data_IF_142193698387
#
_entry.id   IF_142193698387
#
_cell.length_a   1.000
_cell.length_b   1.000
_cell.length_c   1.000
_cell.angle_alpha   90.00
_cell.angle_beta   90.00
_cell.angle_gamma   90.00
#
_symmetry.space_group_name_H-M   'P 1'
#
loop_
_entity.id
_entity.type
_entity.pdbx_description
1 polymer ?
#
# COMPACT_ATOMS: atom_id res chain seq x y z
N UNK A 1 -18.80 -30.68 1.15
CA UNK A 1 -18.15 -30.58 -0.09
C UNK A 1 -16.82 -29.97 0.76
N UNK A 2 -15.89 -31.07 0.83
CA UNK A 2 -13.87 -30.48 1.28
C UNK A 2 -13.39 -30.30 0.55
N UNK A 3 -13.22 -29.26 -0.07
CA UNK A 3 -12.36 -28.53 -0.69
C UNK A 3 -10.86 -29.06 -0.40
N UNK A 4 -10.47 -30.07 -0.81
CA UNK A 4 -9.26 -30.59 -0.79
C UNK A 4 -8.02 -29.59 -1.01
N UNK A 5 -8.07 -28.83 -0.25
CA UNK A 5 -6.75 -27.87 0.12
C UNK A 5 -5.53 -28.38 -0.54
N UNK A 6 -5.23 -29.80 -0.86
CA UNK A 6 -3.93 -30.83 -1.03
C UNK A 6 -3.74 -30.64 -2.30
N UNK A 7 -4.33 -30.25 -3.71
CA UNK A 7 -3.65 -30.02 -4.53
C UNK A 7 -2.74 -29.24 -4.95
N UNK A 8 -1.46 -29.50 -5.48
CA UNK A 8 -0.56 -28.65 -5.69
C UNK A 8 -0.67 -27.63 -6.56
N UNK A 9 -0.67 -26.06 -6.46
CA UNK A 9 -1.23 -25.53 -7.41
C UNK A 9 -0.38 -25.44 -8.75
N UNK A 10 -1.34 -25.78 -9.87
CA UNK A 10 -0.75 -25.82 -11.25
C UNK A 10 0.35 -24.91 -11.43
N UNK A 11 1.48 -25.86 -12.49
CA UNK A 11 2.35 -24.62 -12.35
C UNK A 11 2.62 -23.54 -13.50
N UNK A 12 1.48 -23.57 -14.07
CA UNK A 12 1.26 -21.89 -14.27
C UNK A 12 0.79 -20.99 -13.74
N UNK A 13 0.36 -21.03 -12.57
CA UNK A 13 -0.10 -19.96 -11.37
C UNK A 13 0.86 -20.14 -10.80
N UNK A 14 2.00 -20.68 -10.66
CA UNK A 14 3.04 -20.38 -9.72
C UNK A 14 3.89 -19.54 -10.80
N UNK A 15 4.31 -19.56 -11.89
CA UNK A 15 5.17 -18.71 -12.78
C UNK A 15 4.23 -17.64 -13.20
N UNK A 16 3.12 -17.37 -13.15
CA UNK A 16 2.24 -15.99 -13.51
C UNK A 16 2.50 -15.30 -12.14
N UNK A 17 2.42 -15.95 -10.69
CA UNK A 17 2.77 -15.11 -9.65
C UNK A 17 4.24 -14.64 -9.37
N UNK A 18 5.04 -15.56 -9.42
CA UNK A 18 6.42 -15.25 -9.88
C UNK A 18 6.72 -13.85 -10.78
N UNK A 19 6.07 -13.94 -11.82
CA UNK A 19 6.27 -12.89 -13.01
C UNK A 19 5.33 -11.70 -12.78
N UNK A 20 4.44 -11.52 -11.94
CA UNK A 20 3.82 -10.59 -11.07
C UNK A 20 4.46 -9.93 -9.94
N UNK A 21 5.38 -10.93 -9.17
CA UNK A 21 6.51 -10.33 -8.37
C UNK A 21 7.47 -9.85 -8.66
N UNK A 22 8.19 -10.50 -9.76
CA UNK A 22 9.53 -9.85 -10.69
C UNK A 22 9.02 -8.50 -11.36
N UNK A 23 7.72 -7.97 -11.79
CA UNK A 23 7.55 -7.02 -12.66
C UNK A 23 7.82 -5.63 -11.08
N UNK A 24 6.59 -6.02 -10.15
CA UNK A 24 6.34 -4.68 -9.29
C UNK A 24 7.64 -4.60 -8.84
N UNK A 25 8.55 -6.19 -8.49
CA UNK A 25 9.99 -6.04 -7.29
C UNK A 25 10.91 -5.37 -8.51
N UNK A 26 10.88 -5.25 -9.77
CA UNK A 26 11.73 -4.39 -10.70
C UNK A 26 11.23 -3.27 -10.78
N UNK A 27 10.13 -2.55 -10.41
CA UNK A 27 9.70 -1.06 -10.46
C UNK A 27 10.53 -0.78 -8.71
N UNK A 28 9.91 -1.48 -7.94
CA UNK A 28 10.48 -1.43 -6.88
C UNK A 28 12.21 -0.76 -6.85
N UNK A 29 12.80 -1.95 -7.02
CA UNK A 29 14.29 -1.64 -7.10
C UNK A 29 14.59 -0.62 -8.31
N UNK A 30 13.96 -0.31 -9.65
CA UNK A 30 14.10 0.99 -10.00
C UNK A 30 14.10 1.99 -9.34
N UNK A 31 13.16 2.60 -8.86
CA UNK A 31 12.81 3.52 -7.84
C UNK A 31 13.58 3.92 -6.63
N UNK A 32 14.20 3.02 -6.19
CA UNK A 32 14.83 2.80 -4.74
C UNK A 32 16.10 3.35 -5.67
N UNK A 33 17.08 2.98 -6.48
CA UNK A 33 17.89 2.83 -7.35
C UNK A 33 17.69 4.25 -7.74
N UNK A 34 16.92 4.26 -8.32
CA UNK A 34 17.05 6.17 -8.55
C UNK A 34 17.23 7.23 -8.19
N UNK A 35 16.46 7.00 -6.71
CA UNK A 35 16.49 7.64 -5.73
C UNK A 35 17.97 8.39 -5.25
N UNK A 36 18.70 7.23 -4.96
CA UNK A 36 20.04 7.02 -4.73
C UNK A 36 20.87 7.94 -5.61
N UNK A 37 21.24 7.23 -6.64
CA UNK A 37 21.50 8.17 -8.12
C UNK A 37 21.01 9.09 -8.26
N UNK A 38 19.73 10.12 -8.47
CA UNK A 38 19.53 10.74 -8.19
C UNK A 38 20.01 12.28 -7.16
N UNK A 39 20.33 11.80 -5.64
CA UNK A 39 20.53 12.18 -4.78
C UNK A 39 22.10 12.75 -5.21
N UNK A 40 22.97 11.39 -6.07
CA UNK A 40 24.46 11.40 -6.30
C UNK A 40 24.13 12.98 -7.58
N UNK A 41 23.30 12.68 -8.58
CA UNK A 41 23.47 13.69 -9.60
C UNK A 41 23.00 15.07 -9.24
N UNK A 42 22.07 15.10 -8.40
CA UNK A 42 21.56 16.37 -8.45
C UNK A 42 21.76 17.42 -7.14
N UNK A 43 22.40 16.51 -6.13
CA UNK A 43 23.39 16.95 -4.65
C UNK A 43 22.11 16.73 -3.95
N UNK A 44 22.31 17.59 -2.52
CA UNK A 44 21.36 17.13 -1.94
C UNK A 44 20.07 18.25 -1.51
N UNK A 45 20.62 19.49 -2.46
CA UNK A 45 19.43 20.93 -2.50
C UNK A 45 18.20 20.21 -3.55
N UNK A 46 18.65 20.15 -4.76
CA UNK A 46 17.88 19.79 -5.66
C UNK A 46 17.34 18.73 -5.53
N UNK A 47 17.56 17.22 -4.94
CA UNK A 47 17.08 15.92 -4.84
C UNK A 47 16.35 16.46 -3.31
N UNK A 48 16.23 16.67 -2.54
CA UNK A 48 15.40 17.37 -1.52
C UNK A 48 14.12 18.17 -1.98
N UNK A 49 14.36 18.56 -3.07
CA UNK A 49 12.89 19.47 -3.77
C UNK A 49 11.90 19.08 -4.17
N UNK A 50 12.62 17.47 -4.65
CA UNK A 50 11.96 16.28 -5.36
C UNK A 50 11.53 15.78 -4.31
N UNK A 51 12.11 14.96 -3.32
CA UNK A 51 11.48 14.19 -2.15
C UNK A 51 10.75 14.89 -1.81
N UNK A 52 10.64 15.91 -1.21
CA UNK A 52 9.76 16.74 -0.55
C UNK A 52 7.91 16.77 -1.22
N UNK A 53 8.46 17.40 -2.57
CA UNK A 53 7.44 17.12 -3.17
C UNK A 53 6.74 15.72 -3.94
N UNK A 54 7.51 14.26 -3.76
CA UNK A 54 6.99 13.40 -4.38
C UNK A 54 6.49 12.67 -2.57
N UNK A 55 7.07 13.25 -1.38
CA UNK A 55 6.34 12.77 -0.08
C UNK A 55 5.29 13.50 0.55
N UNK A 56 5.02 14.56 -0.01
CA UNK A 56 3.77 15.22 0.48
C UNK A 56 3.00 14.56 -0.63
N UNK A 57 3.08 14.37 -1.77
CA UNK A 57 1.92 13.75 -2.80
C UNK A 57 1.58 12.62 -2.64
N UNK A 58 2.84 11.60 -1.58
CA UNK A 58 2.78 9.91 -1.66
C UNK A 58 1.16 9.54 -0.77
N UNK A 59 0.43 10.07 0.03
CA UNK A 59 -0.68 10.40 0.12
C UNK A 59 -1.86 9.91 -0.77
N UNK A 60 -1.77 10.85 -1.80
CA UNK A 60 -2.88 10.91 -3.30
C UNK A 60 -2.12 9.34 -3.59
N UNK A 61 -1.40 8.63 -3.78
CA UNK A 61 -1.38 7.03 -4.27
C UNK A 61 -1.91 6.24 -3.61
N UNK A 62 -2.01 6.38 -2.17
CA UNK A 62 -2.98 5.64 -1.08
C UNK A 62 -3.99 5.65 -0.91
N UNK A 63 -4.71 6.87 -0.77
CA UNK A 63 -6.12 7.95 -1.13
C UNK A 63 -7.05 7.00 -2.99
N UNK A 64 -6.08 6.99 -3.89
CA UNK A 64 -6.50 6.53 -5.43
C UNK A 64 -6.18 5.29 -5.54
N UNK A 65 -5.23 4.61 -5.28
CA UNK A 65 -5.11 3.33 -5.50
C UNK A 65 -5.92 2.23 -4.68
N UNK A 66 -5.53 2.48 -3.08
CA UNK A 66 -5.33 1.03 -2.48
C UNK A 66 -7.09 0.83 -2.52
N UNK A 67 -7.70 1.49 -1.83
CA UNK A 67 -9.32 1.03 -1.58
C UNK A 67 -9.98 0.84 -3.16
N UNK A 68 -9.90 1.67 -4.07
CA UNK A 68 -10.34 1.23 -5.27
C UNK A 68 -10.04 -0.05 -5.70
N UNK A 69 -8.41 -0.44 -5.83
CA UNK A 69 -7.77 -1.48 -6.34
C UNK A 69 -8.16 -2.78 -5.08
N UNK A 70 -8.55 -2.86 -3.82
CA UNK A 70 -9.23 -3.31 -2.93
C UNK A 70 -10.70 -3.46 -3.22
N UNK A 71 -11.35 -3.37 -3.27
CA UNK A 71 -12.49 -2.89 -3.94
C UNK A 71 -12.96 -3.91 -5.03
N UNK A 72 -12.07 -3.42 -6.36
CA UNK A 72 -12.24 -4.09 -7.42
C UNK A 72 -11.86 -5.45 -7.49
N UNK A 73 -10.80 -5.49 -6.28
CA UNK A 73 -10.13 -6.95 -6.39
C UNK A 73 -11.16 -8.31 -5.46
N UNK A 74 -11.89 -7.58 -4.70
CA UNK A 74 -13.18 -8.15 -3.59
C UNK A 74 -14.50 -8.38 -4.71
N UNK A 75 -14.99 -7.02 -5.12
CA UNK A 75 -16.19 -7.33 -5.75
C UNK A 75 -16.17 -7.61 -7.04
N UNK A 76 -15.74 -6.97 -8.19
CA UNK A 76 -15.66 -7.57 -9.48
C UNK A 76 -15.55 -8.85 -9.67
N UNK A 77 -14.68 -10.17 -9.29
CA UNK A 77 -14.90 -11.29 -8.99
C UNK A 77 -16.39 -12.09 -8.75
N UNK A 78 -17.14 -11.52 -7.97
CA UNK A 78 -18.33 -12.08 -7.68
C UNK A 78 -19.49 -11.71 -8.24
N UNK A 79 -20.59 -12.77 -8.39
CA UNK A 79 -21.67 -12.79 -9.63
C UNK A 79 -21.77 -11.39 -9.70
N UNK A 80 -22.23 -11.11 -10.95
CA UNK A 80 -22.76 -9.83 -11.34
C UNK A 80 -21.56 -9.01 -11.07
N UNK A 81 -20.56 -8.94 -10.53
CA UNK A 81 -19.61 -7.79 -10.01
C UNK A 81 -18.94 -7.30 -11.18
N UNK A 82 -19.35 -8.34 -12.58
CA UNK A 82 -18.22 -7.50 -13.69
C UNK A 82 -18.92 -6.12 -13.98
N UNK A 83 -20.15 -6.17 -13.64
CA UNK A 83 -20.53 -4.31 -14.27
C UNK A 83 -20.22 -3.42 -13.46
N UNK A 84 -19.60 -3.80 -12.53
CA UNK A 84 -18.79 -2.84 -11.43
C UNK A 84 -17.29 -1.70 -12.41
N UNK A 85 -16.95 -2.72 -13.21
CA UNK A 85 -15.60 -1.96 -13.75
C UNK A 85 -15.41 -0.97 -14.57
N UNK A 86 -16.63 -0.68 -15.12
CA UNK A 86 -16.90 0.88 -15.28
C UNK A 86 -16.40 1.81 -14.59
N UNK A 87 -17.30 1.95 -12.90
CA UNK A 87 -17.25 2.55 -12.09
C UNK A 87 -15.76 2.53 -11.45
N UNK A 88 -14.93 1.53 -11.41
CA UNK A 88 -13.65 1.18 -10.68
C UNK A 88 -12.37 1.94 -11.76
N UNK A 89 -12.79 1.97 -13.11
CA UNK A 89 -11.85 2.38 -14.23
C UNK A 89 -11.93 4.02 -13.93
N UNK A 90 -13.07 4.49 -14.00
CA UNK A 90 -13.86 6.24 -13.93
C UNK A 90 -13.18 6.07 -12.08
N UNK A 91 -13.37 5.91 -11.00
CA UNK A 91 -12.63 6.34 -10.03
C UNK A 91 -11.16 6.20 -9.90
N UNK A 92 -10.60 5.45 -10.64
CA UNK A 92 -9.21 5.33 -10.79
C UNK A 92 -8.77 6.75 -11.50
N UNK A 93 -8.98 6.88 -12.84
CA UNK A 93 -8.91 7.46 -13.74
C UNK A 93 -8.74 9.21 -13.23
N UNK A 94 -10.24 9.77 -12.56
CA UNK A 94 -10.95 11.10 -12.15
C UNK A 94 -9.78 12.13 -11.55
N UNK A 95 -8.98 11.08 -10.76
CA UNK A 95 -7.84 11.64 -9.76
C UNK A 95 -6.73 12.50 -10.50
N UNK A 96 -6.46 11.60 -11.57
CA UNK A 96 -4.94 11.87 -12.22
C UNK A 96 -5.94 12.74 -13.81
N UNK A 97 -6.86 12.12 -13.99
CA UNK A 97 -7.52 13.62 -15.21
C UNK A 97 -7.43 15.10 -14.50
N UNK A 98 -8.23 14.90 -13.28
CA UNK A 98 -8.04 16.36 -12.80
C UNK A 98 -6.69 17.14 -12.43
N UNK A 99 -5.49 16.25 -11.86
CA UNK A 99 -4.47 16.60 -11.75
C UNK A 99 -3.77 16.95 -12.64
N UNK A 100 -3.83 16.66 -14.01
CA UNK A 100 -2.74 16.49 -14.74
C UNK A 100 -3.38 18.20 -15.36
N UNK A 101 -4.48 17.90 -15.79
CA UNK A 101 -4.50 19.91 -15.95
C UNK A 101 -4.33 20.88 -15.18
N UNK A 102 -4.21 20.81 -13.60
CA UNK A 102 -4.11 21.31 -12.95
C UNK A 102 -2.17 21.79 -13.28
N UNK A 103 -1.38 20.69 -13.01
CA UNK A 103 -0.41 20.66 -13.02
C UNK A 103 0.25 21.55 -14.48
N UNK A 104 -0.71 21.11 -15.80
CA UNK A 104 -0.71 22.32 -17.08
C UNK A 104 -0.41 23.36 -16.90
N UNK A 105 -1.96 23.62 -16.16
CA UNK A 105 -1.87 25.05 -15.84
C UNK A 105 -0.94 25.66 -15.16
N UNK A 106 -0.22 25.40 -14.14
CA UNK A 106 0.17 25.76 -13.28
C UNK A 106 2.01 25.67 -13.63
N UNK A 107 2.52 24.65 -14.49
CA UNK A 107 3.49 24.99 -14.90
C UNK A 107 3.39 25.71 -16.50
N UNK A 108 2.31 25.99 -16.98
CA UNK A 108 2.44 27.13 -18.07
C UNK A 108 2.29 28.74 -17.56
N UNK A 109 2.45 28.96 -16.34
CA UNK A 109 2.75 29.88 -15.49
C UNK A 109 3.82 29.92 -14.84
N UNK A 110 4.06 29.16 -14.42
CA UNK A 110 5.76 29.51 -13.47
C UNK A 110 6.63 27.76 -14.04
N UNK A 111 6.95 27.56 -15.07
CA UNK A 111 7.43 25.84 -15.11
C UNK A 111 8.68 25.40 -14.06
N UNK A 112 9.48 26.54 -13.66
CA UNK A 112 10.10 26.02 -12.54
C UNK A 112 10.29 26.23 -10.66
N UNK A 113 8.87 26.64 -10.98
CA UNK A 113 8.37 26.80 -9.62
C UNK A 113 7.77 26.04 -8.62
N UNK A 114 7.63 25.91 -7.39
CA UNK A 114 7.64 25.15 -6.62
C UNK A 114 6.20 24.55 -6.54
N UNK A 115 5.01 25.63 -7.15
CA UNK A 115 3.42 25.38 -7.09
C UNK A 115 3.70 24.01 -8.38
N UNK A 116 4.24 24.16 -9.41
CA UNK A 116 4.05 23.31 -10.49
C UNK A 116 5.05 22.01 -10.31
N UNK A 117 5.88 22.17 -9.46
CA UNK A 117 6.36 20.66 -8.96
C UNK A 117 5.68 19.85 -8.02
N UNK A 118 4.86 20.34 -7.16
CA UNK A 118 4.13 19.72 -6.31
C UNK A 118 3.03 19.44 -7.07
N UNK A 119 2.24 19.74 -7.90
CA UNK A 119 0.90 19.32 -8.43
C UNK A 119 1.95 18.67 -9.63
N UNK A 120 2.53 18.20 -10.31
CA UNK A 120 3.85 17.16 -11.08
C UNK A 120 3.60 16.12 -10.07
N UNK A 121 4.14 16.10 -8.87
CA UNK A 121 3.90 15.15 -8.36
C UNK A 121 2.91 14.38 -7.57
N UNK A 122 1.92 15.62 -7.21
CA UNK A 122 0.24 15.05 -7.39
C UNK A 122 -0.21 14.32 -8.25
N UNK A 123 0.13 14.92 -9.69
CA UNK A 123 -0.15 14.31 -10.80
C UNK A 123 0.57 12.86 -11.22
N UNK A 124 1.66 12.59 -11.14
CA UNK A 124 2.61 11.30 -10.70
C UNK A 124 2.23 10.27 -9.70
N UNK A 125 1.84 10.78 -8.74
CA UNK A 125 1.30 9.99 -7.74
C UNK A 125 -0.25 9.12 -8.02
N UNK A 126 -1.11 10.04 -8.50
CA UNK A 126 -2.17 10.05 -9.14
C UNK A 126 -2.58 8.66 -10.38
N UNK A 127 -1.65 9.32 -11.35
CA UNK A 127 -0.91 8.39 -12.44
C UNK A 127 -0.46 7.04 -12.10
N UNK A 128 0.25 7.05 -10.91
CA UNK A 128 0.61 5.44 -10.35
C UNK A 128 -0.68 5.26 -9.90
N UNK A 129 -1.45 5.84 -9.28
CA UNK A 129 -3.17 5.05 -8.55
C UNK A 129 -3.91 4.64 -9.84
N UNK A 130 -3.77 5.31 -10.97
CA UNK A 130 -4.66 4.82 -11.57
C UNK A 130 -4.38 3.50 -12.07
N UNK A 131 -2.37 3.43 -12.74
CA UNK A 131 -1.96 2.84 -13.43
C UNK A 131 -2.03 1.22 -12.17
N UNK A 132 -2.16 1.00 -11.41
CA UNK A 132 -2.50 0.04 -10.24
C UNK A 132 -3.55 -0.66 -10.43
N UNK A 133 -4.51 0.56 -10.57
CA UNK A 133 -5.95 -0.29 -10.90
C UNK A 133 -6.31 -0.61 -11.78
N UNK A 134 -5.81 0.03 -12.64
CA UNK A 134 -6.26 -0.51 -14.26
C UNK A 134 -5.78 -2.09 -14.16
N UNK A 135 -4.29 -2.28 -14.05
CA UNK A 135 -3.66 -3.35 -13.52
C UNK A 135 -4.20 -4.42 -13.63
N UNK A 136 -4.65 -3.82 -11.92
CA UNK A 136 -5.62 -5.33 -10.98
C UNK A 136 -6.77 -5.31 -12.05
N UNK A 137 -7.39 -4.40 -12.94
CA UNK A 137 -8.72 -4.89 -13.33
C UNK A 137 -8.18 -5.43 -15.01
N UNK A 138 -7.22 -5.43 -15.39
CA UNK A 138 -6.46 -6.08 -16.29
C UNK A 138 -6.23 -7.87 -16.17
N UNK A 139 -5.60 -7.95 -15.13
CA UNK A 139 -5.16 -9.21 -14.23
C UNK A 139 -6.98 -9.83 -13.62
N UNK A 140 -8.06 -9.00 -13.62
CA UNK A 140 -9.30 -10.15 -13.19
C UNK A 140 -9.61 -10.49 -15.22
N UNK A 141 -9.18 -9.83 -15.80
CA UNK A 141 -9.69 -10.03 -16.92
C UNK A 141 -9.38 -11.32 -17.93
N UNK A 142 -7.83 -12.27 -16.68
CA UNK A 142 -7.63 -12.96 -17.19
C UNK A 142 -5.47 -12.51 -17.64
N UNK A 143 -5.73 -11.28 -18.10
CA UNK A 143 -4.46 -10.68 -18.94
C UNK A 143 -3.47 -10.26 -17.63
N UNK A 144 -2.73 -11.18 -16.94
CA UNK A 144 -1.63 -11.00 -16.00
C UNK A 144 -0.80 -10.45 -16.64
N UNK A 145 -0.10 -10.54 -17.57
CA UNK A 145 0.98 -9.94 -18.28
C UNK A 145 0.59 -8.67 -18.80
N UNK A 146 -0.43 -8.14 -18.42
CA UNK A 146 -0.71 -6.49 -18.53
C UNK A 146 -0.35 -5.59 -17.59
N UNK A 147 -0.22 -6.57 -16.35
CA UNK A 147 -0.12 -6.19 -14.70
C UNK A 147 1.87 -6.10 -15.22
N UNK A 148 2.31 -7.41 -15.09
CA UNK A 148 3.89 -7.04 -15.30
C UNK A 148 4.21 -6.23 -16.45
N UNK A 149 3.87 -5.93 -17.66
CA UNK A 149 3.82 -5.30 -18.53
C UNK A 149 4.03 -3.59 -18.34
N UNK A 150 3.02 -3.29 -17.60
CA UNK A 150 2.87 -2.20 -16.92
C UNK A 150 4.01 -1.62 -15.42
N UNK A 151 4.79 -2.44 -14.62
CA UNK A 151 5.34 -2.34 -14.09
C UNK A 151 7.13 -2.51 -14.38
N UNK A 152 7.13 -3.34 -15.64
CA UNK A 152 8.60 -3.03 -15.94
C UNK A 152 8.35 -2.16 -16.95
N UNK A 153 7.06 -1.29 -17.82
CA UNK A 153 7.23 -0.08 -18.55
C UNK A 153 7.59 0.93 -17.58
N UNK A 154 7.51 1.06 -16.30
CA UNK A 154 7.89 1.70 -15.24
C UNK A 154 9.27 1.78 -14.48
N UNK A 155 9.90 0.44 -14.63
CA UNK A 155 11.05 0.21 -14.08
C UNK A 155 11.52 0.86 -14.97
N UNK A 156 11.49 0.68 -16.57
CA UNK A 156 12.66 0.97 -17.64
C UNK A 156 12.51 2.79 -17.72
N UNK A 157 11.15 3.18 -17.55
CA UNK A 157 10.60 4.60 -17.73
C UNK A 157 11.99 5.39 -15.91
N UNK A 158 11.91 4.57 -15.05
CA UNK A 158 12.82 5.19 -13.72
C UNK A 158 13.85 5.33 -14.45
N UNK A 159 14.63 3.88 -14.68
CA UNK A 159 15.80 3.87 -15.02
C UNK A 159 16.48 4.95 -16.42
N UNK A 160 15.17 5.45 -17.33
CA UNK A 160 15.66 6.03 -18.34
C UNK A 160 15.68 7.15 -18.11
N UNK A 161 14.71 7.48 -17.35
CA UNK A 161 14.74 9.06 -16.36
C UNK A 161 16.17 9.38 -15.88
N UNK A 162 16.51 8.48 -14.90
CA UNK A 162 17.87 8.66 -14.69
C UNK A 162 18.92 8.87 -14.98
N UNK A 163 19.21 7.76 -16.41
CA UNK A 163 20.03 7.99 -17.24
C UNK A 163 20.21 8.94 -18.30
N UNK A 164 18.70 10.01 -18.57
CA UNK A 164 18.64 11.17 -19.45
C UNK A 164 19.35 12.86 -18.14
N UNK A 165 18.78 12.84 -16.86
CA UNK A 165 19.32 13.54 -16.06
C UNK A 165 20.61 13.53 -15.82
N UNK A 166 21.64 12.14 -15.96
CA UNK A 166 22.94 11.76 -16.34
C UNK A 166 23.50 12.81 -17.14
N UNK A 167 22.98 12.20 -18.21
CA UNK A 167 23.34 12.68 -19.83
C UNK A 167 22.75 14.51 -20.11
N UNK A 168 22.02 14.86 -19.47
CA UNK A 168 21.09 16.37 -19.99
C UNK A 168 21.05 17.30 -18.90
N UNK A 169 21.08 16.92 -17.35
CA UNK A 169 21.43 17.67 -16.41
C UNK A 169 20.03 18.33 -16.03
N UNK A 170 18.76 16.71 -16.48
CA UNK A 170 17.31 17.26 -16.42
C UNK A 170 17.41 17.53 -14.81
N UNK A 171 16.64 18.69 -14.74
CA UNK A 171 15.75 19.11 -13.20
C UNK A 171 14.96 18.19 -12.74
N UNK A 172 14.43 18.50 -11.49
CA UNK A 172 13.34 17.43 -10.84
C UNK A 172 12.05 17.81 -11.53
N UNK A 173 11.03 19.06 -11.93
CA UNK A 173 10.06 19.27 -12.82
C UNK A 173 10.39 18.67 -13.70
N UNK A 174 11.55 18.70 -14.71
CA UNK A 174 11.42 18.27 -16.03
C UNK A 174 11.46 16.33 -16.23
N UNK A 175 11.74 16.06 -14.91
CA UNK A 175 11.84 14.55 -14.50
C UNK A 175 10.21 14.33 -14.55
N UNK A 176 9.57 14.97 -13.28
CA UNK A 176 8.13 14.57 -13.30
C UNK A 176 7.73 14.74 -14.16
N UNK A 177 7.97 15.60 -14.95
CA UNK A 177 6.65 15.84 -16.32
C UNK A 177 6.84 14.67 -17.35
N UNK A 178 8.33 13.92 -17.34
CA UNK A 178 8.34 12.84 -18.36
C UNK A 178 7.51 11.37 -17.84
N UNK A 179 8.08 11.75 -16.31
CA UNK A 179 6.58 10.30 -15.99
C UNK A 179 5.91 10.13 -15.42
N UNK A 180 5.12 11.92 -15.97
CA UNK A 180 3.42 11.89 -15.95
C UNK A 180 3.04 11.78 -17.49
N UNK A 181 4.11 12.04 -18.31
CA UNK A 181 3.88 11.59 -19.71
C UNK A 181 3.77 10.11 -20.12
N UNK A 182 4.50 9.59 -19.52
CA UNK A 182 4.80 7.95 -19.18
C UNK A 182 3.58 7.36 -18.84
N UNK A 183 3.08 7.71 -17.36
CA UNK A 183 1.97 7.06 -16.97
C UNK A 183 0.35 7.51 -17.71
N UNK A 184 0.46 8.74 -18.90
CA UNK A 184 -0.32 8.80 -19.57
C UNK A 184 -0.78 7.94 -20.30
N UNK A 185 0.30 7.51 -21.23
CA UNK A 185 0.18 6.83 -22.26
C UNK A 185 -0.01 5.54 -21.39
N UNK A 186 0.80 5.05 -20.85
CA UNK A 186 0.37 3.69 -20.10
C UNK A 186 -0.55 3.31 -19.67
N UNK A 187 -1.50 4.32 -19.20
CA UNK A 187 -3.13 4.50 -18.55
C UNK A 187 -4.00 3.93 -19.30
N UNK A 188 -3.24 5.10 -20.77
CA UNK A 188 -4.45 4.75 -21.65
C UNK A 188 -4.36 3.14 -22.65
N UNK A 189 -3.16 3.17 -22.73
CA UNK A 189 -2.60 1.44 -23.00
C UNK A 189 -3.51 0.34 -22.50
N UNK A 190 -3.77 0.71 -21.30
CA UNK A 190 -4.63 0.06 -20.50
C UNK A 190 -6.13 -0.27 -19.86
N UNK A 191 -6.16 1.55 -20.28
CA UNK A 191 -8.07 1.50 -20.24
C UNK A 191 -8.22 0.95 -22.05
N UNK A 192 -7.70 1.00 -22.74
CA UNK A 192 -7.87 0.70 -24.19
C UNK A 192 -8.28 -1.07 -24.06
N UNK A 193 -7.42 -1.39 -23.35
CA UNK A 193 -7.48 -3.24 -22.87
C UNK A 193 -9.12 -3.60 -22.43
N UNK A 194 -9.27 -2.57 -21.34
CA UNK A 194 -10.32 -2.68 -20.54
C UNK A 194 -11.64 -2.68 -21.52
N UNK A 195 -11.79 -1.32 -22.41
CA UNK A 195 -13.29 -1.11 -22.94
C UNK A 195 -13.53 -1.89 -24.18
N UNK A 196 -12.08 -2.72 -24.77
CA UNK A 196 -12.74 -3.74 -25.97
C UNK A 196 -13.29 -4.70 -25.45
N UNK A 197 -14.16 -4.88 -24.45
CA UNK A 197 -14.48 -5.99 -23.68
C UNK A 197 -16.01 -5.43 -23.33
N UNK A 198 -17.36 -5.75 -24.10
CA UNK A 198 -18.39 -5.95 -23.62
C UNK A 198 -18.82 -5.77 -21.81
N UNK A 199 -18.64 -4.49 -21.05
CA UNK A 199 -19.00 -4.77 -19.89
C UNK A 199 -20.64 -4.43 -20.15
N UNK A 200 -21.96 -5.24 -18.84
CA UNK A 200 -23.05 -5.37 -19.04
C UNK A 200 -23.48 -4.10 -18.25
N UNK A 201 -24.66 -3.42 -18.40
CA UNK A 201 -24.66 -2.30 -17.06
C UNK A 201 -25.01 -2.56 -16.25
N UNK A 202 -24.09 -2.04 -15.59
CA UNK A 202 -24.69 -2.22 -14.06
C UNK A 202 -25.97 -1.23 -13.62
N UNK A 203 -26.68 -1.84 -12.53
CA UNK A 203 -27.96 -1.51 -12.10
C UNK A 203 -27.16 -0.37 -11.10
N UNK A 204 -27.82 1.11 -11.58
CA UNK A 204 -26.95 2.11 -10.64
C UNK A 204 -27.14 1.85 -9.12
N UNK A 205 -28.27 1.13 -8.41
CA UNK A 205 -27.96 0.71 -7.30
C UNK A 205 -27.16 0.07 -6.55
N UNK A 206 -26.46 -0.45 -7.46
CA UNK A 206 -24.42 -1.33 -7.28
C UNK A 206 -23.54 -0.08 -7.07
N UNK A 207 -23.92 0.65 -7.23
CA UNK A 207 -22.51 1.82 -7.27
C UNK A 207 -22.00 2.39 -6.05
N UNK A 208 -23.53 3.06 -5.04
CA UNK A 208 -23.31 3.45 -3.98
C UNK A 208 -22.78 2.41 -3.03
N UNK A 209 -22.81 0.86 -2.59
CA UNK A 209 -22.23 0.01 -1.88
C UNK A 209 -20.67 0.08 -2.19
N UNK A 210 -20.26 0.04 -3.64
CA UNK A 210 -18.75 -0.07 -4.15
C UNK A 210 -17.77 0.85 -3.99
N UNK A 211 -18.96 2.08 -4.04
CA UNK A 211 -18.09 3.47 -3.01
C UNK A 211 -17.44 3.64 -2.07
N UNK A 212 -18.47 3.16 -1.11
CA UNK A 212 -18.97 2.99 -0.08
C UNK A 212 -17.60 1.95 0.11
N UNK A 213 -17.44 0.88 -0.10
CA UNK A 213 -16.68 -0.44 0.03
C UNK A 213 -15.16 0.40 -0.29
N UNK A 214 -15.00 0.81 -1.70
CA UNK A 214 -13.64 1.46 -1.59
C UNK A 214 -13.16 2.49 -0.16
N UNK A 215 -14.21 3.28 0.09
CA UNK A 215 -13.63 4.61 0.99
C UNK A 215 -13.69 3.83 2.28
N UNK A 216 -14.27 2.63 2.97
CA UNK A 216 -13.83 2.00 3.62
C UNK A 216 -12.18 0.78 3.50
N UNK A 217 -12.09 0.66 2.45
CA UNK A 217 -10.96 -0.58 2.19
C UNK A 217 -9.59 0.59 2.19
N UNK A 218 -9.79 1.97 1.64
CA UNK A 218 -8.80 2.95 1.47
C UNK A 218 -8.25 3.27 3.53
N UNK A 219 -9.40 3.30 4.57
CA UNK A 219 -8.99 3.23 5.26
C UNK A 219 -7.88 2.92 6.22
N UNK A 220 -7.58 1.62 5.94
CA UNK A 220 -6.48 1.13 6.26
C UNK A 220 -4.97 1.28 5.90
N UNK A 221 -5.15 1.35 4.49
CA UNK A 221 -3.37 2.04 3.69
C UNK A 221 -3.40 3.70 4.18
N UNK A 222 -4.09 4.59 4.60
CA UNK A 222 -4.11 5.75 4.32
C UNK A 222 -3.90 6.10 5.73
N UNK A 223 -4.33 5.39 7.22
CA UNK A 223 -3.63 4.98 8.56
C UNK A 223 -2.06 4.63 8.45
N UNK A 224 -2.12 3.74 7.82
CA UNK A 224 -0.21 3.18 7.72
C UNK A 224 0.33 4.18 7.38
N UNK A 225 0.26 5.03 6.23
CA UNK A 225 1.06 6.57 5.91
C UNK A 225 1.17 7.46 6.61
N UNK A 226 -0.20 7.38 7.67
CA UNK A 226 -0.60 8.44 8.49
C UNK A 226 0.84 8.12 9.62
N UNK A 227 0.37 6.56 10.59
CA UNK A 227 1.25 6.41 11.44
C UNK A 227 3.12 6.37 10.69
N UNK A 228 2.97 5.98 9.71
CA UNK A 228 4.35 6.46 8.93
C UNK A 228 4.88 7.81 9.31
N UNK A 229 4.02 8.77 8.39
CA UNK A 229 4.58 10.19 8.47
C UNK A 229 4.49 11.06 10.20
N UNK A 230 3.56 10.43 10.80
CA UNK A 230 3.53 10.76 12.50
C UNK A 230 5.41 10.61 12.91
N UNK A 231 5.43 9.47 13.05
CA UNK A 231 6.80 8.79 13.55
C UNK A 231 8.31 9.62 12.63
N UNK A 232 7.65 9.64 11.51
CA UNK A 232 9.07 10.62 10.98
C UNK A 232 8.86 12.31 11.36
N UNK A 233 7.53 13.18 11.81
CA UNK A 233 7.78 14.33 12.57
C UNK A 233 7.81 14.15 14.14
N UNK A 234 8.17 13.28 14.89
CA UNK A 234 8.92 13.04 15.85
C UNK A 234 10.22 13.03 15.97
N UNK A 235 10.58 12.07 15.14
CA UNK A 235 11.75 11.97 14.89
C UNK A 235 12.55 13.49 14.18
N UNK A 236 11.94 14.26 13.18
CA UNK A 236 11.81 15.48 13.18
C UNK A 236 12.19 16.74 14.18
N UNK A 237 11.54 16.41 15.28
CA UNK A 237 11.18 17.21 16.58
C UNK A 237 12.37 16.98 17.56
N UNK A 238 13.00 15.72 17.23
CA UNK A 238 13.82 15.73 18.48
C UNK A 238 15.33 16.08 17.67
N UNK A 239 15.16 16.68 16.37
CA UNK A 239 16.56 17.02 15.89
C UNK A 239 18.06 16.47 15.81
N UNK A 240 17.64 15.09 15.76
CA UNK A 240 18.29 13.39 15.93
C UNK A 240 18.49 13.31 14.39
N UNK A 241 19.47 13.67 13.71
CA UNK A 241 19.48 12.76 12.50
C UNK A 241 20.00 11.35 12.48
N UNK A 242 21.22 11.18 13.16
CA UNK A 242 21.48 9.71 13.14
C UNK A 242 20.13 8.81 13.43
N UNK A 243 19.60 9.16 14.29
CA UNK A 243 18.53 8.51 15.37
C UNK A 243 17.24 8.08 13.50
N UNK A 244 16.94 9.21 13.27
CA UNK A 244 16.32 9.61 12.04
C UNK A 244 16.95 8.45 10.74
N UNK A 245 18.03 8.56 10.10
CA UNK A 245 19.00 7.74 9.01
C UNK A 245 18.40 6.47 9.90
N UNK A 246 18.65 6.02 10.66
CA UNK A 246 19.05 4.78 11.41
C UNK A 246 16.99 4.09 11.27
N UNK A 247 16.53 4.86 11.87
CA UNK A 247 14.55 4.54 12.00
C UNK A 247 14.52 4.50 10.28
N UNK A 248 14.62 5.23 9.31
CA UNK A 248 14.43 5.49 7.93
C UNK A 248 15.11 4.00 7.64
N UNK A 249 16.36 3.44 7.64
CA UNK A 249 16.77 2.41 7.32
C UNK A 249 16.16 0.81 7.43
N UNK A 250 15.99 0.49 9.26
CA UNK A 250 14.83 -0.21 9.16
C UNK A 250 13.60 0.02 8.94
N UNK A 251 12.81 1.29 8.77
CA UNK A 251 11.42 0.98 8.19
C UNK A 251 11.73 1.08 6.75
N UNK A 252 12.61 0.88 5.79
CA UNK A 252 13.06 0.13 4.30
C UNK A 252 12.74 -0.92 4.45
N UNK A 253 13.41 -1.72 5.50
CA UNK A 253 13.63 -2.90 5.68
C UNK A 253 12.60 -3.60 5.80
N UNK A 254 11.60 -3.00 6.99
CA UNK A 254 10.25 -3.59 7.07
C UNK A 254 9.11 -3.44 6.19
N UNK A 255 9.27 -2.16 5.16
CA UNK A 255 8.60 -1.81 3.87
C UNK A 255 8.70 -3.16 3.14
N UNK A 256 9.90 -3.43 2.79
CA UNK A 256 10.17 -4.55 1.93
C UNK A 256 8.74 -6.13 2.35
N UNK A 257 9.30 -6.10 3.35
CA UNK A 257 8.14 -7.31 3.87
C UNK A 257 7.13 -7.12 3.54
N UNK A 258 6.74 -6.43 4.96
CA UNK A 258 4.88 -5.49 4.41
C UNK A 258 4.80 -5.50 3.34
N UNK A 259 4.75 -5.04 1.98
CA UNK A 259 5.18 -5.00 0.96
C UNK A 259 5.29 -6.39 0.18
N UNK A 260 5.91 -7.23 0.40
CA UNK A 260 5.83 -8.48 -0.13
C UNK A 260 4.32 -9.37 0.31
N UNK A 261 4.24 -9.29 1.70
CA UNK A 261 2.73 -9.66 2.20
C UNK A 261 1.57 -9.49 1.60
N UNK A 262 1.78 -7.87 1.58
CA UNK A 262 0.85 -7.00 0.93
C UNK A 262 0.18 -7.68 -0.46
N UNK A 263 1.21 -7.70 -1.26
CA UNK A 263 1.11 -7.77 -2.72
C UNK A 263 0.65 -9.26 -2.89
N UNK A 264 1.00 -10.57 -2.46
CA UNK A 264 0.89 -12.00 -2.36
C UNK A 264 -0.94 -12.25 -2.28
N UNK A 265 -1.12 -10.92 -0.79
CA UNK A 265 -2.86 -11.17 -0.40
C UNK A 265 -3.25 -10.38 -1.29
N UNK A 266 -3.38 -9.42 -2.02
CA UNK A 266 -3.72 -8.85 -3.23
C UNK A 266 -4.31 -9.64 -4.78
N UNK A 267 -2.96 -10.43 -5.27
CA UNK A 267 -2.69 -11.51 -5.94
C UNK A 267 -4.07 -12.41 -5.49
N UNK A 268 -3.90 -12.88 -3.68
CA UNK A 268 -4.96 -13.84 -3.72
C UNK A 268 -6.18 -13.45 -3.38
N UNK A 269 -6.79 -12.02 -3.45
CA UNK A 269 -7.43 -12.03 -2.83
C UNK A 269 -8.74 -12.06 -3.79
N UNK A 270 -8.83 -12.23 -4.99
CA UNK A 270 -10.43 -12.29 -5.80
C UNK A 270 -10.46 -13.95 -5.76
N UNK A 271 -9.26 -14.81 -5.67
CA UNK A 271 -10.03 -16.18 -5.14
C UNK A 271 -10.26 -16.38 -3.84
N UNK A 272 -9.80 -15.62 -2.20
CA UNK A 272 -10.70 -15.37 -1.43
C UNK A 272 -11.72 -14.52 -1.29
N UNK A 273 -12.07 -13.60 -2.10
CA UNK A 273 -13.57 -12.89 -2.81
C UNK A 273 -14.47 -14.17 -3.23
N UNK A 274 -13.95 -15.05 -4.11
CA UNK A 274 -15.24 -15.84 -4.80
C UNK A 274 -15.14 -17.11 -3.63
N UNK A 275 -14.14 -17.44 -2.64
CA UNK A 275 -13.68 -18.38 -1.65
C UNK A 275 -14.93 -17.85 -0.72
N UNK A 276 -15.19 -16.80 0.09
CA UNK A 276 -16.26 -16.34 0.16
C UNK A 276 -17.50 -16.48 0.47
N UNK A 277 -17.72 -15.90 -1.14
CA UNK A 277 -19.24 -16.14 -1.73
C UNK A 277 -19.56 -17.31 -1.63
N UNK A 278 -18.53 -18.41 -1.56
CA UNK A 278 -19.43 -19.85 -1.64
C UNK A 278 -19.22 -20.44 -0.37
N UNK A 279 -18.83 -20.15 0.64
CA UNK A 279 -18.61 -20.81 1.86
C UNK A 279 -19.27 -19.91 2.88
N UNK A 280 -19.87 -18.63 2.72
CA UNK A 280 -20.32 -17.60 3.58
C UNK A 280 -19.41 -16.91 4.04
N UNK A 281 -19.78 -15.78 4.87
CA UNK A 281 -18.86 -14.70 5.38
C UNK A 281 -18.10 -15.90 7.14
N UNK A 282 -19.00 -16.08 7.48
CA UNK A 282 -19.12 -16.84 8.57
C UNK A 282 -17.90 -18.16 8.50
N UNK A 283 -17.60 -19.13 7.26
CA UNK A 283 -16.16 -19.36 7.05
C UNK A 283 -14.88 -18.74 7.45
N UNK A 284 -14.67 -17.36 6.85
CA UNK A 284 -14.07 -16.49 6.40
C UNK A 284 -13.39 -15.75 8.31
N UNK A 285 -14.69 -15.42 8.47
CA UNK A 285 -14.69 -14.94 10.33
C UNK A 285 -14.48 -15.71 10.97
N UNK A 286 -14.15 -17.07 10.48
CA UNK A 286 -13.94 -18.27 11.33
C UNK A 286 -12.19 -18.46 11.48
N UNK A 287 -11.99 -18.44 10.41
CA UNK A 287 -10.72 -18.46 9.66
C UNK A 287 -9.62 -17.60 10.06
N UNK A 288 -10.05 -16.31 10.02
CA UNK A 288 -9.60 -14.90 10.55
C UNK A 288 -9.32 -14.90 11.97
N UNK A 289 -10.51 -15.47 12.57
CA UNK A 289 -10.02 -15.86 14.75
C UNK A 289 -9.16 -17.02 14.44
N UNK A 290 -8.88 -18.17 13.76
CA UNK A 290 -7.78 -18.91 14.41
C UNK A 290 -6.30 -18.32 14.00
N UNK A 291 -6.09 -17.40 13.05
CA UNK A 291 -5.20 -16.92 12.74
C UNK A 291 -4.85 -16.14 13.85
N UNK A 292 -5.52 -14.82 14.52
CA UNK A 292 -5.53 -14.01 15.25
C UNK A 292 -5.59 -14.61 16.60
N UNK A 293 -6.04 -15.67 16.84
CA UNK A 293 -6.57 -16.63 18.23
C UNK A 293 -4.42 -16.70 19.05
N UNK A 294 -3.50 -17.19 18.09
CA UNK A 294 -2.51 -17.45 18.76
C UNK A 294 -1.40 -16.11 18.31
N UNK A 295 -1.66 -15.18 17.23
CA UNK A 295 -1.14 -14.32 17.06
C UNK A 295 -1.05 -13.06 17.99
N UNK A 296 -2.43 -12.77 18.57
CA UNK A 296 -2.11 -11.70 19.31
C UNK A 296 -1.58 -11.90 20.53
N UNK A 297 -1.96 -12.79 21.40
CA UNK A 297 -1.21 -13.16 22.32
C UNK A 297 0.57 -12.97 22.35
N UNK A 298 0.59 -13.90 21.40
CA UNK A 298 2.19 -13.92 21.26
C UNK A 298 2.71 -12.65 20.88
N UNK A 299 2.02 -12.02 20.06
CA UNK A 299 2.25 -10.43 20.13
C UNK A 299 2.23 -9.11 21.14
N UNK A 300 1.16 -9.77 21.46
CA UNK A 300 1.42 -8.95 23.23
C UNK A 300 2.70 -9.27 24.64
N UNK A 301 2.63 -10.52 24.28
CA UNK A 301 4.03 -11.55 24.62
C UNK A 301 5.33 -10.39 24.29
N UNK A 302 5.42 -10.70 22.60
CA UNK A 302 6.21 -9.95 22.35
C UNK A 302 6.92 -8.55 22.78
N UNK A 303 5.08 -7.64 22.76
CA UNK A 303 5.80 -6.70 23.28
C UNK A 303 5.81 -6.25 24.61
N UNK A 304 5.57 -7.25 25.75
CA UNK A 304 5.79 -7.01 27.00
C UNK A 304 7.18 -6.90 27.20
N UNK A 305 7.97 -7.92 26.30
CA UNK A 305 9.25 -8.88 26.77
C UNK A 305 10.48 -7.35 26.30
N UNK A 306 10.41 -6.87 25.29
CA UNK A 306 10.75 -5.70 24.15
C UNK A 306 10.52 -4.29 25.56
N UNK A 307 9.60 -4.72 26.22
CA UNK A 307 9.30 -3.00 26.91
C UNK A 307 10.19 -3.51 27.91
N UNK A 308 10.13 -4.50 28.65
CA UNK A 308 11.21 -5.08 30.05
C UNK A 308 12.37 -4.61 29.43
N UNK A 309 12.91 -5.05 27.84
CA UNK A 309 14.41 -4.67 27.58
C UNK A 309 14.29 -3.35 27.39
N UNK A 310 13.60 -2.64 27.05
CA UNK A 310 13.61 -1.33 27.19
C UNK A 310 13.88 -0.45 28.71
N UNK A 311 13.24 -1.02 29.33
CA UNK A 311 13.01 -1.02 31.14
C UNK A 311 14.22 -0.95 31.40
N UNK A 312 15.04 -2.41 31.06
CA UNK A 312 16.65 -2.32 31.39
C UNK A 312 17.41 -2.04 30.47
N UNK A 313 17.37 -0.50 29.61
CA UNK A 313 18.45 0.17 29.40
C UNK A 313 18.73 -0.18 28.05
N UNK A 314 18.45 -1.02 27.48
CA UNK A 314 18.52 -2.29 26.30
C UNK A 314 18.55 -1.37 24.99
N UNK A 315 19.55 -0.31 24.46
CA UNK A 315 18.75 0.43 23.26
C UNK A 315 19.69 -0.12 22.30
N UNK A 316 20.54 -0.82 22.29
CA UNK A 316 21.05 -1.24 20.64
C UNK A 316 20.83 -1.74 19.57
N UNK A 317 21.88 -1.59 18.60
CA UNK A 317 20.95 -2.44 17.13
C UNK A 317 20.42 -3.96 17.35
N UNK A 318 20.89 -4.55 18.91
CA UNK A 318 20.38 -6.30 18.48
C UNK A 318 18.97 -5.78 19.35
N UNK A 319 18.32 -5.13 20.12
CA UNK A 319 17.31 -4.79 20.53
C UNK A 319 16.02 -4.21 19.27
N UNK A 320 16.81 -3.48 18.56
CA UNK A 320 15.94 -2.30 17.86
C UNK A 320 15.75 -3.75 16.27
N UNK A 321 16.70 -4.50 16.20
CA UNK A 321 16.48 -5.68 15.37
C UNK A 321 15.49 -6.62 15.84
N UNK A 322 15.37 -6.77 16.81
CA UNK A 322 14.49 -7.62 17.77
C UNK A 322 13.35 -7.51 18.20
N UNK A 323 13.32 -6.00 17.87
CA UNK A 323 11.89 -5.38 17.54
C UNK A 323 11.34 -5.14 16.08
N UNK A 324 12.05 -4.84 15.20
CA UNK A 324 11.40 -5.49 13.56
C UNK A 324 11.23 -6.54 13.21
N UNK A 325 12.13 -7.51 13.56
CA UNK A 325 11.61 -9.32 13.80
C UNK A 325 10.13 -9.50 14.32
N UNK A 326 10.10 -8.89 15.70
CA UNK A 326 8.26 -8.77 16.25
C UNK A 326 7.63 -7.89 15.32
N UNK A 327 7.71 -6.76 14.84
CA UNK A 327 6.63 -5.97 14.27
C UNK A 327 6.68 -6.71 12.31
N UNK A 328 7.73 -7.26 11.57
CA UNK A 328 7.66 -8.19 10.82
C UNK A 328 6.30 -9.21 10.53
N UNK A 329 7.06 -9.89 11.55
CA UNK A 329 6.13 -10.93 11.96
C UNK A 329 4.56 -11.07 12.72
N UNK A 330 4.62 -9.93 13.34
CA UNK A 330 3.12 -9.79 13.73
C UNK A 330 1.86 -9.29 12.81
N UNK A 331 2.84 -8.09 11.49
CA UNK A 331 2.15 -8.03 10.02
C UNK A 331 2.22 -8.63 9.54
N UNK A 332 2.82 -10.06 9.38
CA UNK A 332 2.72 -11.20 8.66
C UNK A 332 1.31 -11.67 9.15
N UNK A 333 1.45 -11.58 10.44
CA UNK A 333 0.49 -12.51 10.61
C UNK A 333 -1.27 -11.94 10.54
N UNK A 334 -0.98 -10.85 11.07
CA UNK A 334 -2.52 -10.04 11.46
C UNK A 334 -2.89 -10.02 9.39
N UNK A 335 -2.07 -8.90 8.76
CA UNK A 335 -2.52 -9.08 7.61
C UNK A 335 -3.30 -9.57 7.11
N UNK A 336 -3.15 -11.16 6.88
CA UNK A 336 -3.85 -12.20 6.21
C UNK A 336 -5.59 -12.17 7.11
N UNK A 337 -5.26 -11.86 8.08
CA UNK A 337 -6.91 -12.14 8.88
C UNK A 337 -7.12 -10.70 8.36
N UNK A 338 -6.65 -9.34 8.84
CA UNK A 338 -7.38 -8.42 8.35
C UNK A 338 -8.31 -8.46 6.73
N UNK A 339 -6.77 -9.32 5.62
CA UNK A 339 -8.08 -9.24 4.47
C UNK A 339 -9.03 -10.36 4.79
N UNK A 340 -9.41 -11.26 5.08
CA UNK A 340 -10.17 -12.01 4.97
C UNK A 340 -11.75 -11.12 5.93
N UNK A 341 -11.65 -10.50 6.90
CA UNK A 341 -12.60 -9.84 7.16
C UNK A 341 -12.65 -8.47 6.54
N UNK A 342 -12.13 -7.90 5.62
CA UNK A 342 -11.97 -6.81 4.39
C UNK A 342 -12.77 -7.31 3.48
N UNK A 343 -12.80 -8.21 3.03
CA UNK A 343 -13.27 -9.02 2.21
C UNK A 343 -15.27 -9.97 2.70
N UNK A 344 -15.23 -9.25 3.47
CA UNK A 344 -16.69 -10.02 3.91
C UNK A 344 -17.88 -8.90 3.83
N UNK A 345 -18.74 -8.39 4.45
CA UNK A 345 -19.98 -7.75 4.25
C UNK A 345 -19.16 -6.16 4.67
N UNK A 346 -19.91 -5.34 5.11
CA UNK A 346 -19.73 -3.88 5.16
C UNK A 346 -19.44 -4.13 6.55
N UNK A 347 -20.20 -5.01 7.59
CA UNK A 347 -19.72 -4.91 9.25
C UNK A 347 -18.42 -5.19 9.24
N UNK A 348 -17.64 -6.39 8.53
CA UNK A 348 -16.77 -6.56 8.17
C UNK A 348 -15.36 -5.66 8.06
N UNK A 349 -15.60 -4.81 6.96
CA UNK A 349 -14.97 -3.61 6.39
C UNK A 349 -14.90 -2.12 7.17
N UNK A 350 -15.95 -1.92 8.25
CA UNK A 350 -16.15 -1.28 9.64
C UNK A 350 -15.01 -1.77 10.13
N UNK A 351 -15.40 -3.15 10.86
CA UNK A 351 -14.69 -2.96 11.57
C UNK A 351 -13.08 -3.41 11.39
N UNK A 352 -12.63 -3.49 10.04
CA UNK A 352 -11.44 -3.40 9.76
C UNK A 352 -10.54 -2.12 9.56
N UNK A 353 -11.18 -1.15 9.44
CA UNK A 353 -11.11 0.40 9.58
C UNK A 353 -11.11 0.87 10.64
N UNK A 354 -12.14 0.37 11.68
CA UNK A 354 -11.78 0.73 13.13
C UNK A 354 -10.48 0.06 13.71
N UNK A 355 -10.35 -0.78 13.59
CA UNK A 355 -9.03 -1.48 13.91
C UNK A 355 -8.00 -1.24 13.52
N UNK A 356 -8.21 -0.59 12.14
CA UNK A 356 -6.73 0.66 11.49
C UNK A 356 -6.49 1.37 12.06
N UNK A 357 -7.94 2.38 12.59
CA UNK A 357 -7.72 3.66 13.02
C UNK A 357 -6.91 3.56 14.44
N UNK A 358 -7.91 2.63 15.02
CA UNK A 358 -6.90 2.50 16.72
C UNK A 358 -5.76 2.13 16.38
N UNK A 359 -5.16 1.28 15.52
CA UNK A 359 -4.01 1.01 15.50
C UNK A 359 -3.18 2.30 14.87
N UNK A 360 -3.57 3.18 14.08
CA UNK A 360 -2.90 4.02 14.04
C UNK A 360 -2.84 5.73 15.18
N UNK A 361 -4.21 5.34 16.53
CA UNK A 361 -3.58 6.46 17.30
C UNK A 361 -2.81 5.88 18.91
N UNK A 362 -2.61 4.41 18.65
CA UNK A 362 -1.63 3.49 19.31
C UNK A 362 -0.82 3.61 19.15
N UNK A 363 -0.39 4.27 17.48
CA UNK A 363 1.07 4.30 16.97
C UNK A 363 1.93 5.66 17.71
N UNK A 364 0.89 6.52 17.20
CA UNK A 364 0.91 7.78 17.12
C UNK A 364 1.01 8.10 18.86
N UNK A 365 -0.11 7.81 19.89
CA UNK A 365 0.37 8.11 21.43
C UNK A 365 1.34 7.07 21.81
N UNK A 366 1.44 5.89 21.53
CA UNK A 366 2.53 4.95 22.21
C UNK A 366 3.97 6.10 21.32
N UNK A 367 4.22 6.41 20.22
CA UNK A 367 5.30 6.92 19.46
C UNK A 367 5.48 7.97 20.25
N UNK A 368 4.65 8.86 20.56
CA UNK A 368 5.04 10.48 21.63
C UNK A 368 5.86 10.10 22.58
N UNK A 369 5.67 8.95 23.16
CA UNK A 369 6.64 8.71 24.30
C UNK A 369 7.77 8.02 24.55
N UNK A 370 7.51 6.92 22.96
CA UNK A 370 8.46 5.98 23.12
C UNK A 370 9.71 6.80 22.30
N UNK A 371 9.56 7.58 21.24
CA UNK A 371 10.03 7.81 20.29
C UNK A 371 11.19 8.59 21.00
N UNK A 372 11.12 9.70 21.84
CA UNK A 372 12.33 10.20 22.29
C UNK A 372 12.95 9.65 23.61
N UNK A 373 12.18 8.59 24.11
CA UNK A 373 13.07 7.47 25.22
C UNK A 373 13.61 6.92 24.39
N UNK A 374 13.53 6.18 22.99
CA UNK A 374 14.36 4.82 22.78
C UNK A 374 14.31 5.38 20.99
N UNK A 375 14.32 6.26 20.31
CA UNK A 375 14.50 6.50 19.48
C UNK A 375 13.97 5.29 18.33
N UNK A 376 14.79 4.88 17.32
CA UNK A 376 14.25 3.98 16.46
C UNK A 376 13.59 2.56 17.35
N UNK A 377 13.73 1.84 18.30
CA UNK A 377 13.69 0.84 18.90
C UNK A 377 12.15 1.31 19.70
N UNK A 378 12.20 2.85 20.01
CA UNK A 378 10.62 2.78 20.47
C UNK A 378 9.17 3.61 19.64
N UNK A 379 10.32 3.51 18.28
CA UNK A 379 9.26 3.59 17.70
C UNK A 379 8.79 2.32 16.58
N UNK A 380 9.42 1.13 16.31
CA UNK A 380 9.17 -0.08 16.16
C UNK A 380 8.46 -0.97 17.48
N UNK A 381 8.70 -0.13 18.82
CA UNK A 381 7.65 -0.76 20.01
C UNK A 381 6.55 -0.34 19.62
N UNK A 382 6.24 0.95 19.26
CA UNK A 382 4.93 1.76 18.70
C UNK A 382 4.00 0.97 17.66
N UNK A 383 4.62 0.64 16.72
CA UNK A 383 4.10 -0.14 15.58
C UNK A 383 3.72 -1.41 16.44
N UNK A 384 4.62 -2.38 16.69
CA UNK A 384 3.95 -3.94 17.31
C UNK A 384 2.40 -3.69 18.53
N UNK A 385 3.37 -2.58 19.01
CA UNK A 385 1.91 -2.15 20.54
C UNK A 385 0.74 -1.82 19.56
N UNK A 386 0.44 -1.11 18.36
CA UNK A 386 -0.75 -1.18 17.60
C UNK A 386 -0.78 -2.05 16.61
N UNK A 387 -0.20 -3.01 15.88
CA UNK A 387 -0.51 -4.16 15.76
C UNK A 387 -1.02 -5.39 16.37
N UNK A 388 -0.22 -5.16 17.51
CA UNK A 388 -1.75 -6.06 18.39
C UNK A 388 -2.49 -5.59 19.07
N UNK A 389 -2.80 -4.17 19.11
CA UNK A 389 -4.23 -3.49 19.16
C UNK A 389 -5.38 -3.67 17.57
N UNK A 390 -4.80 -3.51 17.24
CA UNK A 390 -5.13 -3.89 15.61
C UNK A 390 -5.88 -5.28 15.39
N UNK A 391 -5.28 -6.30 15.94
CA UNK A 391 -5.62 -7.86 15.60
C UNK A 391 -6.48 -8.30 17.00
N UNK A 392 -6.23 -7.37 18.35
CA UNK A 392 -7.11 -7.63 19.14
C UNK A 392 -8.49 -7.33 19.46
N UNK A 393 -8.63 -6.15 18.34
CA UNK A 393 -9.94 -5.23 18.25
C UNK A 393 -10.56 -6.52 17.68
N UNK A 394 -10.01 -6.73 16.46
CA UNK A 394 -10.81 -7.91 15.68
C UNK A 394 -11.67 -9.29 16.42
N UNK A 395 -10.31 -9.69 16.97
CA UNK A 395 -10.25 -10.86 18.14
C UNK A 395 -11.42 -10.89 18.51
N UNK A 396 -12.07 -9.70 19.29
CA UNK A 396 -12.54 -9.40 20.65
C UNK A 396 -13.84 -9.43 19.81
N UNK A 397 -13.70 -8.78 18.68
CA UNK A 397 -15.34 -8.75 18.22
C UNK A 397 -15.71 -9.49 17.55
N UNK A 398 -14.46 -10.50 16.89
CA UNK A 398 -15.07 -11.77 16.17
C UNK A 398 -15.34 -13.09 17.31
N UNK A 399 -15.07 -13.13 18.49
CA UNK A 399 -15.39 -14.06 19.51
C UNK A 399 -17.07 -13.52 19.93
N UNK A 400 -17.24 -12.18 20.18
CA UNK A 400 -19.06 -12.07 20.33
C UNK A 400 -20.06 -12.39 19.24
N UNK A 401 -19.35 -12.86 18.08
CA UNK A 401 -20.25 -12.91 16.87
C UNK A 401 -21.15 -14.58 16.78
N UNK A 402 -19.98 -15.18 17.49
CA UNK A 402 -20.16 -16.65 17.54
C UNK A 402 -20.72 -17.40 18.50
N UNK A 403 -20.77 -16.72 19.94
CA UNK A 403 -21.31 -16.92 20.96
C UNK A 403 -22.61 -16.35 21.09
#
# INVERSE_FOLDING_TARGET
MTVSLRRRPPPRLVAVTAALFAGRGAFRAALWTANLVLLGLWGAEEFALYATANGVSGWLLALTSSGIEKAALALVPRRGGQTLRPLFMLLAATPFAVAVPVWLALAAADPGGAPARYAAAAAYACGLGCCAVMAALNRLRGRARADVFAYLTLAVAQASGVGLVALTGMRANALLALHVGVLAVLNAVLAAGLIRGRAGRADKGSYRPAVRAAALLSVGEVTAVAATSVTFAYFAHLDDAQQTSVFYVWSVALSVVVMGVSYLLRILQPRVAVWIEGTGEAGARRMARRILAPAVPAGALAVVVLGVVLAGGQRGMAATGAALLAEAALTAAVLPAFLLVENTDDRGRRLAAVAACLQFAVVAAAGWFLVPAAAAFGALLAYCAGEVVKGGVMLATLKKETS
#
